data_IF_921437721170
#
_entry.id   IF_921437721170
#
_cell.length_a   1.000
_cell.length_b   1.000
_cell.length_c   1.000
_cell.angle_alpha   90.00
_cell.angle_beta   90.00
_cell.angle_gamma   90.00
#
_symmetry.space_group_name_H-M   'P 1'
#
loop_
_entity.id
_entity.type
_entity.pdbx_description
1 polymer ?
#
# COMPACT_ATOMS: atom_id res chain seq x y z
N UNK A 1 15.59 9.24 -4.62
CA UNK A 1 14.32 10.03 -5.58
C UNK A 1 13.88 9.15 -7.18
N UNK A 2 13.12 8.37 -7.34
CA UNK A 2 12.90 8.21 -9.11
C UNK A 2 12.00 9.26 -9.59
N UNK A 3 13.49 9.54 -10.74
CA UNK A 3 12.92 10.73 -11.44
C UNK A 3 11.71 10.13 -12.57
N UNK A 4 10.78 11.41 -13.31
CA UNK A 4 10.21 10.95 -14.20
C UNK A 4 10.92 10.04 -15.66
N UNK A 5 12.36 10.28 -15.85
CA UNK A 5 12.74 9.59 -16.93
C UNK A 5 13.40 7.84 -16.11
N UNK A 6 13.31 7.88 -14.97
CA UNK A 6 13.39 6.08 -14.69
C UNK A 6 12.36 5.76 -14.55
N UNK A 7 11.05 6.58 -14.36
CA UNK A 7 9.13 5.80 -14.46
C UNK A 7 9.30 5.55 -15.34
N UNK A 8 9.19 6.15 -16.35
CA UNK A 8 9.31 6.15 -17.83
C UNK A 8 10.39 4.76 -18.45
N UNK A 9 11.31 4.79 -17.95
CA UNK A 9 11.96 3.76 -18.27
C UNK A 9 11.45 2.39 -18.14
N UNK A 10 11.32 2.16 -16.71
CA UNK A 10 10.34 1.38 -15.48
C UNK A 10 8.93 0.81 -16.50
N UNK A 11 8.18 1.75 -16.85
CA UNK A 11 7.30 0.95 -17.98
C UNK A 11 7.52 0.75 -19.17
N UNK A 12 8.63 0.85 -19.81
CA UNK A 12 9.58 0.10 -20.57
C UNK A 12 9.74 -0.82 -20.71
N UNK A 13 10.17 -0.76 -19.00
CA UNK A 13 10.75 -2.72 -18.63
C UNK A 13 9.75 -3.51 -18.55
N UNK A 14 8.43 -3.38 -18.19
CA UNK A 14 7.69 -3.92 -18.21
C UNK A 14 6.67 -4.45 -19.31
N UNK A 15 6.85 -3.90 -20.06
CA UNK A 15 6.31 -4.18 -21.75
C UNK A 15 7.46 -4.72 -22.27
N UNK A 16 8.42 -4.38 -22.29
CA UNK A 16 9.15 -5.45 -22.78
C UNK A 16 9.64 -6.91 -22.11
N UNK A 17 9.42 -7.29 -20.54
CA UNK A 17 8.97 -7.97 -20.07
C UNK A 17 7.78 -9.16 -20.22
N UNK A 18 6.82 -8.60 -21.22
CA UNK A 18 5.56 -8.92 -21.03
C UNK A 18 4.10 -8.71 -20.04
N UNK A 19 5.00 -7.99 -19.14
CA UNK A 19 4.00 -7.25 -18.12
C UNK A 19 3.04 -6.24 -18.80
N UNK A 20 2.21 -6.61 -19.52
CA UNK A 20 1.10 -5.60 -20.12
C UNK A 20 0.46 -4.77 -19.26
N UNK A 21 0.09 -5.30 -18.33
CA UNK A 21 -0.82 -5.14 -17.31
C UNK A 21 -0.22 -3.97 -16.51
N UNK A 22 0.26 -4.09 -15.51
CA UNK A 22 1.48 -3.69 -14.35
C UNK A 22 2.04 -2.15 -15.84
N UNK A 23 2.80 -2.80 -16.37
CA UNK A 23 3.26 -1.70 -17.50
C UNK A 23 2.03 -0.43 -17.91
N UNK A 24 0.86 -1.12 -18.16
CA UNK A 24 -0.41 -0.28 -18.66
C UNK A 24 -0.63 1.04 -17.33
N UNK A 25 -0.93 0.15 -16.18
CA UNK A 25 -1.17 0.91 -15.34
C UNK A 25 -0.31 1.78 -14.52
N UNK A 26 1.42 1.70 -14.72
CA UNK A 26 2.53 2.37 -14.41
C UNK A 26 2.37 3.77 -15.90
N UNK A 27 2.25 3.28 -16.87
CA UNK A 27 2.11 4.30 -17.78
C UNK A 27 0.75 5.39 -17.20
N UNK A 28 0.01 4.74 -16.93
CA UNK A 28 -1.30 5.92 -16.56
C UNK A 28 -1.02 6.77 -15.09
N UNK A 29 -0.07 6.34 -14.67
CA UNK A 29 0.66 7.09 -13.36
C UNK A 29 1.22 8.00 -13.60
N UNK A 30 2.05 7.89 -14.80
CA UNK A 30 3.15 8.61 -15.48
C UNK A 30 2.23 9.73 -16.06
N UNK A 31 0.88 9.71 -16.76
CA UNK A 31 0.40 10.66 -17.53
C UNK A 31 -0.36 11.49 -16.54
N UNK A 32 -0.65 10.72 -15.25
CA UNK A 32 -1.37 11.22 -14.22
C UNK A 32 -0.19 12.54 -13.55
N UNK A 33 1.02 12.03 -13.72
CA UNK A 33 2.24 12.95 -12.82
C UNK A 33 2.36 14.32 -13.77
N UNK A 34 1.81 13.98 -15.62
CA UNK A 34 2.24 15.30 -16.10
C UNK A 34 1.24 16.92 -15.53
N UNK A 35 -0.24 16.49 -14.91
CA UNK A 35 -1.23 17.15 -14.91
C UNK A 35 -1.92 17.52 -16.10
N UNK A 36 -1.53 17.20 -17.52
CA UNK A 36 -1.60 17.92 -18.75
C UNK A 36 -3.19 16.93 -19.61
N UNK A 37 -4.10 17.94 -19.38
CA UNK A 37 -5.15 17.69 -20.11
C UNK A 37 -5.10 17.06 -21.61
N UNK A 38 -4.20 17.25 -22.93
CA UNK A 38 -4.06 16.99 -23.32
C UNK A 38 -3.38 15.34 -23.46
N UNK A 39 -2.40 15.27 -22.68
CA UNK A 39 -1.83 13.69 -22.65
C UNK A 39 -3.14 13.05 -21.96
N UNK A 40 -4.08 13.46 -20.76
CA UNK A 40 -5.08 12.41 -20.12
C UNK A 40 -6.08 12.39 -21.59
N UNK A 41 -6.53 13.35 -22.51
CA UNK A 41 -7.37 12.86 -23.91
C UNK A 41 -6.39 11.74 -24.38
N UNK A 42 -4.89 11.56 -24.68
CA UNK A 42 -4.11 10.84 -25.55
C UNK A 42 -4.39 9.27 -24.50
N UNK A 43 -4.46 9.26 -23.45
CA UNK A 43 -4.25 7.97 -22.84
C UNK A 43 -5.79 7.48 -22.63
N UNK A 44 -6.83 8.10 -22.77
CA UNK A 44 -7.86 7.52 -22.58
C UNK A 44 -8.27 6.98 -24.06
N UNK A 45 -7.92 8.04 -25.40
CA UNK A 45 -8.33 7.08 -26.87
C UNK A 45 -7.34 5.83 -27.06
N UNK A 46 -6.49 5.89 -26.37
CA UNK A 46 -5.67 5.10 -26.37
C UNK A 46 -6.06 3.58 -25.38
N UNK A 47 -6.87 3.77 -24.40
CA UNK A 47 -7.58 2.52 -23.38
C UNK A 47 -8.81 2.57 -24.24
N UNK A 48 -9.37 2.92 -25.44
CA UNK A 48 -10.35 2.81 -26.10
C UNK A 48 -10.20 2.27 -27.58
N UNK A 49 -9.05 2.58 -27.76
CA UNK A 49 -8.66 1.80 -28.85
C UNK A 49 -7.89 0.41 -28.33
N UNK A 50 -7.86 0.18 -27.82
CA UNK A 50 -7.00 -1.28 -26.76
C UNK A 50 -8.27 -1.99 -26.66
N UNK A 51 -9.43 -1.62 -26.26
CA UNK A 51 -10.33 -2.24 -25.44
C UNK A 51 -11.38 -2.58 -27.26
N UNK A 52 -11.73 -1.70 -28.01
CA UNK A 52 -12.08 -1.64 -29.38
C UNK A 52 -11.73 -2.73 -30.43
N UNK A 53 -10.28 -2.76 -30.26
CA UNK A 53 -9.74 -3.90 -31.51
C UNK A 53 -8.65 -4.85 -30.42
N UNK A 54 -8.92 -5.50 -29.45
CA UNK A 54 -8.18 -5.92 -28.89
C UNK A 54 -6.42 -6.78 -29.61
N UNK A 55 -6.08 -5.33 -29.38
CA UNK A 55 -4.14 -5.59 -30.46
C UNK A 55 -3.15 -6.46 -29.70
N UNK A 56 -2.70 -7.03 -30.90
CA UNK A 56 -1.04 -8.03 -30.56
C UNK A 56 -1.04 -7.02 -29.34
N UNK A 57 0.06 -7.84 -28.75
CA UNK A 57 1.32 -7.27 -27.64
C UNK A 57 1.87 -6.05 -28.11
N UNK A 58 2.52 -6.37 -29.43
CA UNK A 58 3.44 -6.12 -30.15
C UNK A 58 2.87 -4.50 -30.72
N UNK A 59 1.71 -4.68 -31.33
CA UNK A 59 0.73 -3.20 -31.40
C UNK A 59 0.72 -2.65 -30.23
N UNK A 60 0.24 -3.21 -29.47
CA UNK A 60 0.12 -2.24 -28.25
C UNK A 60 1.40 -1.62 -28.03
N UNK A 61 2.47 -2.43 -27.86
CA UNK A 61 3.73 -2.20 -26.97
C UNK A 61 4.20 -0.80 -28.10
N UNK A 62 4.35 -0.85 -29.55
CA UNK A 62 4.98 -0.23 -30.16
C UNK A 62 4.35 1.14 -30.51
N UNK A 63 2.81 1.58 -30.06
CA UNK A 63 1.95 2.45 -29.65
C UNK A 63 2.27 3.13 -28.05
N UNK A 64 2.20 2.65 -27.25
CA UNK A 64 2.92 2.63 -25.22
C UNK A 64 4.50 3.51 -25.74
N UNK A 65 4.78 2.62 -26.80
CA UNK A 65 6.35 3.30 -26.59
C UNK A 65 6.29 4.72 -27.75
N UNK A 66 5.72 4.93 -28.52
CA UNK A 66 5.62 6.19 -29.17
C UNK A 66 4.85 7.11 -28.00
N UNK A 67 4.18 6.64 -27.55
CA UNK A 67 3.69 7.70 -26.36
C UNK A 67 4.33 7.89 -25.52
N UNK A 68 5.14 6.91 -24.41
CA UNK A 68 6.08 7.45 -23.78
C UNK A 68 7.38 8.16 -24.99
N UNK A 69 7.77 8.43 -25.54
CA UNK A 69 8.95 9.20 -26.17
C UNK A 69 7.98 10.56 -26.58
N UNK A 70 6.76 10.94 -26.45
CA UNK A 70 5.54 12.20 -26.12
C UNK A 70 6.12 12.87 -24.86
N UNK A 71 6.27 11.99 -23.29
CA UNK A 71 5.78 11.98 -21.91
C UNK A 71 7.58 12.19 -22.20
N UNK A 72 7.91 12.31 -23.08
CA UNK A 72 9.91 11.60 -22.02
C UNK A 72 10.23 13.40 -22.49
N UNK A 73 9.49 14.44 -23.32
CA UNK A 73 9.61 15.89 -23.61
C UNK A 73 9.09 16.58 -22.72
N UNK A 74 8.66 15.98 -21.68
CA UNK A 74 7.65 16.92 -20.58
C UNK A 74 8.10 16.70 -19.20
N UNK A 75 8.93 18.00 -18.97
CA UNK A 75 9.44 18.41 -17.35
C UNK A 75 8.48 18.32 -16.22
N UNK A 76 8.71 17.14 -15.25
CA UNK A 76 7.88 16.96 -14.60
C UNK A 76 8.63 17.11 -13.06
N UNK A 77 8.84 18.26 -11.97
CA UNK A 77 8.55 18.62 -11.29
C UNK A 77 8.81 18.35 -9.94
N UNK A 78 9.89 17.60 -9.44
CA UNK A 78 10.05 16.78 -8.07
C UNK A 78 10.27 18.12 -6.75
N UNK A 79 8.87 17.62 -5.95
CA UNK A 79 9.06 18.54 -4.66
C UNK A 79 10.01 17.63 -3.78
N UNK A 80 10.79 18.33 -2.87
CA UNK A 80 11.37 17.13 -1.76
C UNK A 80 10.24 17.01 -0.83
N UNK A 81 10.87 15.56 -0.45
CA UNK A 81 9.70 14.94 0.82
C UNK A 81 9.39 15.56 1.87
N UNK A 82 8.36 16.09 2.27
CA UNK A 82 7.65 16.79 3.95
C UNK A 82 7.31 16.24 4.27
N UNK A 83 7.37 16.95 5.19
CA UNK A 83 6.98 16.00 6.86
C UNK A 83 5.31 16.53 6.45
N UNK A 84 4.37 15.69 6.82
CA UNK A 84 2.64 15.66 6.18
C UNK A 84 1.62 15.76 7.93
N UNK A 85 2.57 15.20 8.98
CA UNK A 85 1.52 14.70 10.23
C UNK A 85 2.90 14.18 10.75
N UNK A 86 2.88 14.78 12.08
CA UNK A 86 3.32 14.27 13.20
C UNK A 86 2.41 14.15 14.41
N UNK A 87 2.08 12.97 14.80
CA UNK A 87 1.66 12.66 16.16
C UNK A 87 2.09 12.70 17.64
N UNK A 88 2.41 12.65 18.30
CA UNK A 88 2.96 12.90 19.90
C UNK A 88 1.99 12.36 21.11
N UNK A 89 2.49 11.33 21.72
CA UNK A 89 1.90 10.44 22.84
C UNK A 89 0.28 10.74 22.71
N UNK A 90 -0.55 10.57 21.56
CA UNK A 90 -1.35 10.93 21.78
C UNK A 90 -2.15 9.31 22.37
N UNK A 91 -3.37 9.55 23.43
CA UNK A 91 -3.61 8.82 24.22
C UNK A 91 -5.01 8.96 24.38
N UNK A 92 -5.53 7.96 24.44
CA UNK A 92 -7.74 7.54 24.85
C UNK A 92 -8.45 6.58 25.53
N UNK A 93 -8.83 7.31 26.59
CA UNK A 93 -9.15 6.07 27.68
C UNK A 93 -11.26 6.46 27.37
N UNK A 94 -11.71 5.16 27.42
CA UNK A 94 -13.53 5.31 27.14
C UNK A 94 -14.01 4.94 28.40
N UNK A 95 -14.77 5.56 28.80
CA UNK A 95 -15.42 5.85 30.41
C UNK A 95 -16.08 4.36 30.33
N UNK A 96 -16.49 3.89 29.86
CA UNK A 96 -17.38 2.43 29.88
C UNK A 96 -16.92 1.21 29.21
N UNK A 97 -15.52 1.18 29.74
CA UNK A 97 -14.62 -0.05 29.32
C UNK A 97 -13.10 0.01 29.78
N UNK A 98 -12.30 -0.97 29.97
CA UNK A 98 -11.31 -1.39 30.13
C UNK A 98 -10.88 -1.27 29.10
N UNK A 99 -11.16 -0.47 27.74
CA UNK A 99 -9.86 -0.22 26.82
C UNK A 99 -9.35 1.28 27.15
N UNK A 100 -8.15 1.69 26.79
CA UNK A 100 -6.97 2.48 26.56
C UNK A 100 -6.63 2.40 25.60
N UNK A 101 -6.50 3.12 24.78
CA UNK A 101 -5.08 3.44 23.34
C UNK A 101 -4.13 4.23 24.12
N UNK A 102 -3.08 3.52 24.31
CA UNK A 102 -1.92 4.20 25.20
C UNK A 102 -1.22 5.18 24.28
N UNK A 103 -0.27 5.96 24.88
CA UNK A 103 0.55 6.87 24.13
C UNK A 103 1.19 6.68 22.77
N UNK A 104 0.87 6.83 21.47
CA UNK A 104 1.02 6.86 20.17
C UNK A 104 1.79 8.18 19.93
N UNK A 105 2.99 7.84 19.48
CA UNK A 105 3.86 8.43 18.42
C UNK A 105 4.41 8.17 16.94
N UNK A 106 4.15 8.93 16.22
CA UNK A 106 4.30 8.67 14.85
C UNK A 106 4.35 9.54 13.69
N UNK A 107 5.12 10.08 12.70
CA UNK A 107 5.15 10.61 11.82
C UNK A 107 5.28 10.28 10.60
N UNK A 108 4.35 10.67 9.77
CA UNK A 108 4.02 10.05 8.11
C UNK A 108 4.74 11.48 7.63
N UNK A 109 5.56 10.60 6.45
CA UNK A 109 6.06 11.93 5.08
C UNK A 109 5.18 11.77 4.23
N UNK A 110 5.83 12.25 3.15
CA UNK A 110 5.24 12.26 1.10
C UNK A 110 6.00 10.65 1.12
N UNK A 111 5.03 10.19 0.72
CA UNK A 111 5.57 8.84 0.02
C UNK A 111 6.21 7.48 1.23
N UNK A 112 5.98 8.30 2.33
CA UNK A 112 5.71 6.76 3.46
C UNK A 112 4.37 5.99 3.00
N UNK A 113 4.65 4.78 3.75
CA UNK A 113 3.34 3.65 3.82
C UNK A 113 3.62 3.08 5.13
N UNK A 114 2.78 3.43 6.21
CA UNK A 114 2.64 2.90 7.56
C UNK A 114 1.56 2.12 7.35
N UNK A 115 2.28 0.85 7.84
CA UNK A 115 1.05 -0.11 8.08
C UNK A 115 0.74 -0.26 9.67
N UNK A 116 -0.43 -0.68 9.85
CA UNK A 116 -1.01 -0.40 11.46
C UNK A 116 -1.73 -1.99 11.57
N UNK A 117 -0.73 -2.91 12.75
CA UNK A 117 -1.13 -4.15 12.82
C UNK A 117 -1.53 -4.36 13.79
N UNK A 118 -2.62 -5.05 14.16
CA UNK A 118 -3.18 -5.70 15.52
C UNK A 118 -4.20 -6.26 15.21
N UNK A 119 -4.76 -7.11 16.61
CA UNK A 119 -6.21 -8.12 16.53
C UNK A 119 -7.34 -6.95 16.88
N UNK A 120 -8.54 -7.78 16.48
CA UNK A 120 -9.58 -6.70 16.48
C UNK A 120 -9.55 -6.38 18.22
N UNK A 121 -10.13 -5.17 17.57
CA UNK A 121 -10.15 -4.37 19.82
C UNK A 121 -9.22 -3.74 19.81
N UNK A 122 -8.13 -3.64 19.38
CA UNK A 122 -6.48 -3.43 19.63
C UNK A 122 -6.58 -1.77 19.59
N UNK A 123 -7.53 -1.24 18.84
CA UNK A 123 -7.36 0.59 18.27
C UNK A 123 -7.17 0.63 17.52
N UNK A 124 -6.63 0.38 16.64
CA UNK A 124 -6.35 0.50 15.03
C UNK A 124 -7.28 1.72 14.26
N UNK A 125 -8.73 0.98 14.66
CA UNK A 125 -9.98 1.83 14.14
C UNK A 125 -9.88 3.14 14.67
N UNK A 126 -9.69 3.10 16.32
CA UNK A 126 -9.47 4.76 17.20
C UNK A 126 -8.64 5.42 16.66
N UNK A 127 -7.45 5.41 16.82
CA UNK A 127 -6.49 5.69 16.19
C UNK A 127 -6.62 6.43 14.80
N UNK A 128 -6.80 5.58 13.43
CA UNK A 128 -7.33 6.17 12.69
C UNK A 128 -7.95 7.28 12.38
N UNK A 129 -9.43 7.10 13.03
CA UNK A 129 -10.26 7.67 13.33
C UNK A 129 -9.74 9.40 14.44
N UNK A 130 -9.04 9.43 15.22
CA UNK A 130 -8.17 10.16 15.60
C UNK A 130 -7.68 11.18 14.69
N UNK A 131 -6.76 10.37 13.84
CA UNK A 131 -5.61 10.67 12.94
C UNK A 131 -6.61 11.57 12.00
N UNK A 132 -7.67 11.06 11.84
CA UNK A 132 -8.51 11.66 10.49
C UNK A 132 -9.40 12.93 11.38
N UNK A 133 -9.32 13.07 12.90
CA UNK A 133 -9.71 14.45 12.99
C UNK A 133 -11.54 13.51 13.06
N UNK A 134 -12.07 13.20 13.57
CA UNK A 134 -13.69 11.77 13.60
C UNK A 134 -13.48 11.52 15.28
N UNK A 135 -12.60 11.41 15.60
CA UNK A 135 -12.65 11.12 17.13
C UNK A 135 -11.75 12.26 17.75
N UNK A 136 -12.05 12.76 19.22
CA UNK A 136 -11.09 13.55 19.83
C UNK A 136 -10.24 12.48 20.96
N UNK A 137 -9.36 12.67 20.88
CA UNK A 137 -8.01 11.90 22.00
C UNK A 137 -8.18 13.16 23.43
N UNK A 138 -7.62 12.24 24.17
CA UNK A 138 -7.59 12.76 25.41
C UNK A 138 -5.81 13.41 26.24
N UNK A 139 -4.90 13.05 25.75
CA UNK A 139 -3.98 13.66 26.03
C UNK A 139 -2.69 13.61 24.14
N UNK A 140 -2.27 14.09 24.39
CA UNK A 140 -0.59 14.11 23.53
C UNK A 140 -1.35 15.49 22.44
N UNK A 141 -0.67 15.48 21.31
CA UNK A 141 -0.44 16.50 20.12
C UNK A 141 -0.75 16.07 19.15
N UNK A 142 -1.09 16.61 17.92
CA UNK A 142 -0.97 15.72 15.97
C UNK A 142 -0.84 17.29 15.32
N UNK A 143 0.10 17.53 14.58
CA UNK A 143 0.21 18.60 13.28
C UNK A 143 0.31 18.15 12.76
N UNK A 144 -0.51 19.14 11.72
CA UNK A 144 -0.77 18.63 10.67
C UNK A 144 -0.05 19.65 9.18
N UNK A 145 0.81 19.29 8.73
CA UNK A 145 1.60 19.68 7.64
C UNK A 145 1.54 19.79 6.50
N UNK A 146 -0.08 20.17 5.83
CA UNK A 146 -0.58 20.05 4.64
C UNK A 146 -0.41 21.50 3.66
N UNK A 147 0.32 21.55 3.33
CA UNK A 147 1.09 23.35 2.42
C UNK A 147 -0.60 23.85 1.95
N UNK A 148 -1.67 24.19 2.61
CA UNK A 148 -2.64 24.61 1.82
C UNK A 148 -2.44 26.09 2.95
N UNK A 149 -2.78 27.03 2.48
CA UNK A 149 -3.26 28.22 2.81
C UNK A 149 -4.81 28.24 3.81
N UNK A 150 -5.31 27.33 3.45
CA UNK A 150 -6.74 27.27 4.55
C UNK A 150 -5.96 26.03 5.47
N UNK A 151 -5.88 26.83 6.20
CA UNK A 151 -5.61 25.36 7.90
C UNK A 151 -7.49 25.61 8.46
N UNK A 152 -8.48 25.42 7.81
CA UNK A 152 -9.63 25.50 8.27
C UNK A 152 -9.72 23.70 8.17
N UNK A 153 -10.51 23.47 9.06
CA UNK A 153 -11.20 22.09 9.09
C UNK A 153 -11.46 21.55 8.06
N UNK A 154 -12.37 22.42 6.61
CA UNK A 154 -12.60 22.04 6.00
C UNK A 154 -11.36 21.69 4.72
N UNK A 155 -10.32 22.86 4.80
CA UNK A 155 -9.19 22.48 4.36
C UNK A 155 -8.70 21.41 4.42
N UNK A 156 -8.64 21.07 5.92
CA UNK A 156 -7.45 20.11 6.17
C UNK A 156 -8.93 18.34 5.95
N UNK A 157 -9.98 18.33 5.71
CA UNK A 157 -10.60 17.23 5.26
C UNK A 157 -10.56 17.27 3.44
N UNK A 158 -10.07 18.06 3.07
CA UNK A 158 -10.06 17.55 1.70
C UNK A 158 -8.31 17.25 1.34
N UNK A 159 -7.28 17.50 2.22
CA UNK A 159 -6.43 16.46 1.91
C UNK A 159 -6.05 15.21 2.59
N UNK A 160 -6.49 15.26 3.92
CA UNK A 160 -6.71 14.12 4.42
C UNK A 160 -7.67 13.59 4.23
N UNK A 161 -7.80 11.78 4.16
CA UNK A 161 -8.58 10.96 3.38
C UNK A 161 -9.27 10.00 4.46
N UNK A 162 -9.88 9.71 5.15
CA UNK A 162 -10.18 8.36 5.82
C UNK A 162 -11.38 7.43 5.03
N UNK A 163 -10.83 6.29 4.64
CA UNK A 163 -11.88 4.91 4.13
C UNK A 163 -11.81 4.22 5.18
N UNK A 164 -13.21 4.10 5.50
CA UNK A 164 -13.38 3.49 6.91
C UNK A 164 -13.92 1.76 5.79
N UNK A 165 -13.77 0.91 7.07
CA UNK A 165 -13.87 -0.71 6.48
C UNK A 165 -15.46 -0.81 5.78
N UNK A 166 -15.96 -0.23 6.16
CA UNK A 166 -17.27 -0.31 5.51
C UNK A 166 -17.62 0.77 4.86
N UNK A 167 -17.42 0.91 3.59
CA UNK A 167 -17.96 2.06 2.50
C UNK A 167 -19.48 2.02 2.21
N UNK A 168 -19.95 3.97 2.10
CA UNK A 168 -21.17 3.90 1.94
C UNK A 168 -21.83 3.21 0.55
N UNK A 169 -22.87 2.63 0.54
CA UNK A 169 -23.39 2.45 -0.23
C UNK A 169 -24.05 3.81 -1.40
N UNK A 170 -23.67 3.60 -3.28
CA UNK A 170 -23.99 4.52 -3.69
C UNK A 170 -24.75 4.16 -4.76
N UNK A 171 -25.77 5.08 -4.96
CA UNK A 171 -27.05 4.78 -6.34
C UNK A 171 -26.15 5.31 -7.59
N UNK A 172 -26.53 4.79 -8.67
CA UNK A 172 -26.36 4.82 -10.02
C UNK A 172 -25.06 4.43 -10.48
N UNK A 173 -24.92 5.24 -11.56
CA UNK A 173 -23.37 4.28 -12.25
C UNK A 173 -22.40 5.07 -11.93
N UNK A 174 -21.26 4.07 -11.45
CA UNK A 174 -20.09 4.36 -11.62
C UNK A 174 -19.55 6.00 -11.77
N UNK A 175 -19.35 5.56 -12.47
CA UNK A 175 -18.80 7.04 -14.02
C UNK A 175 -19.89 8.71 -13.29
N UNK A 176 -20.96 8.26 -13.29
CA UNK A 176 -22.00 9.40 -12.80
C UNK A 176 -21.51 9.84 -11.45
N UNK A 177 -21.14 8.79 -10.34
CA UNK A 177 -20.74 9.07 -9.20
C UNK A 177 -19.48 9.71 -8.99
N UNK A 178 -18.79 9.30 -9.59
CA UNK A 178 -17.24 9.67 -9.83
C UNK A 178 -17.41 11.33 -10.45
N UNK A 179 -18.06 11.75 -11.43
CA UNK A 179 -18.26 12.70 -12.10
C UNK A 179 -19.20 13.90 -11.28
N UNK A 180 -19.90 13.45 -10.28
CA UNK A 180 -20.67 14.08 -9.05
C UNK A 180 -19.52 14.34 -8.08
N UNK A 181 -18.70 13.12 -7.52
CA UNK A 181 -17.20 13.63 -6.38
C UNK A 181 -16.58 14.89 -7.04
N UNK A 182 -16.19 14.68 -8.45
CA UNK A 182 -15.00 15.47 -9.15
C UNK A 182 -15.60 17.10 -9.35
N UNK A 183 -17.25 17.34 -9.67
CA UNK A 183 -17.64 18.15 -9.65
C UNK A 183 -17.82 19.17 -8.18
N UNK A 184 -18.16 18.19 -7.19
CA UNK A 184 -18.03 18.85 -5.35
C UNK A 184 -16.70 19.43 -5.65
N UNK A 185 -16.07 18.77 -5.74
CA UNK A 185 -14.51 19.19 -5.62
C UNK A 185 -13.80 20.41 -6.31
N UNK A 186 -15.41 20.97 -7.48
CA UNK A 186 -14.98 22.08 -8.53
C UNK A 186 -14.80 22.08 -9.41
N UNK A 187 -13.96 20.47 -9.80
CA UNK A 187 -13.55 20.10 -11.38
C UNK A 187 -14.69 20.13 -12.24
N UNK A 188 -14.82 20.78 -13.32
CA UNK A 188 -15.72 20.97 -14.18
C UNK A 188 -15.84 21.06 -15.67
N UNK A 189 -16.56 20.80 -16.46
CA UNK A 189 -17.17 20.49 -17.89
C UNK A 189 -15.95 19.46 -18.64
N UNK A 190 -14.59 19.69 -19.20
CA UNK A 190 -14.02 19.09 -19.92
C UNK A 190 -12.94 18.25 -19.10
N UNK A 191 -12.50 18.53 -18.42
CA UNK A 191 -11.66 18.78 -17.05
C UNK A 191 -12.10 17.34 -16.40
N UNK A 192 -13.68 18.03 -15.79
CA UNK A 192 -13.70 16.81 -14.98
C UNK A 192 -14.23 15.58 -15.77
N UNK A 193 -14.67 15.47 -17.03
CA UNK A 193 -14.86 14.45 -17.99
C UNK A 193 -13.39 13.76 -17.67
N UNK A 194 -12.07 14.54 -18.53
CA UNK A 194 -11.07 13.74 -18.86
C UNK A 194 -10.61 13.23 -17.45
N UNK A 195 -10.62 13.80 -16.25
CA UNK A 195 -10.08 13.49 -15.03
C UNK A 195 -10.54 12.36 -14.88
N UNK A 196 -12.21 12.42 -14.77
CA UNK A 196 -12.93 10.76 -14.24
C UNK A 196 -12.26 9.70 -14.73
N UNK A 197 -12.17 9.47 -16.09
CA UNK A 197 -12.00 8.87 -17.48
C UNK A 197 -10.70 7.97 -16.87
N UNK A 198 -9.49 8.82 -16.32
CA UNK A 198 -7.90 9.00 -16.07
C UNK A 198 -8.15 7.61 -14.65
N UNK A 199 -9.05 8.53 -13.63
CA UNK A 199 -9.43 7.70 -12.56
C UNK A 199 -10.17 6.62 -12.72
N UNK A 200 -11.06 5.87 -14.18
CA UNK A 200 -11.67 5.05 -14.07
C UNK A 200 -10.52 4.16 -14.63
N UNK A 201 -9.89 4.90 -15.45
CA UNK A 201 -8.21 3.70 -16.25
C UNK A 201 -7.37 3.54 -15.06
N UNK A 202 -7.14 4.47 -14.49
CA UNK A 202 -6.35 4.09 -13.12
C UNK A 202 -6.27 2.83 -12.50
N UNK A 203 -7.65 2.82 -11.68
CA UNK A 203 -8.55 1.87 -10.93
C UNK A 203 -8.51 0.58 -11.69
N UNK A 204 -8.74 0.33 -13.08
CA UNK A 204 -9.27 -0.76 -13.63
C UNK A 204 -10.63 -0.97 -13.66
N UNK A 205 -11.09 0.25 -13.54
CA UNK A 205 -12.85 0.13 -13.49
C UNK A 205 -13.56 0.84 -14.92
N UNK A 206 -12.69 0.58 -15.80
CA UNK A 206 -13.00 1.37 -17.43
C UNK A 206 -14.21 0.28 -18.04
N UNK A 207 -13.88 -1.32 -17.46
CA UNK A 207 -15.19 -1.96 -18.14
C UNK A 207 -16.76 -1.96 -17.32
N UNK A 208 -16.40 -1.31 -15.81
CA UNK A 208 -17.60 -1.55 -15.06
C UNK A 208 -17.58 0.07 -14.90
N UNK A 209 -17.61 1.04 -15.51
CA UNK A 209 -18.16 2.20 -15.77
C UNK A 209 -19.26 2.95 -15.92
N UNK A 210 -19.82 2.25 -16.23
CA UNK A 210 -21.41 2.86 -16.11
C UNK A 210 -22.36 1.22 -15.00
N UNK A 211 -21.95 0.09 -14.42
CA UNK A 211 -22.38 -0.79 -13.80
C UNK A 211 -23.13 0.29 -12.56
N UNK A 212 -23.90 -0.14 -11.84
CA UNK A 212 -24.36 0.12 -10.01
C UNK A 212 -23.51 0.02 -9.42
N UNK A 213 -23.48 0.67 -8.13
CA UNK A 213 -22.91 -0.03 -6.77
C UNK A 213 -22.60 -1.76 -6.58
N UNK A 214 -24.34 -2.15 -6.61
CA UNK A 214 -24.65 -3.43 -6.45
C UNK A 214 -23.71 -4.47 -7.00
N UNK A 215 -23.73 -4.31 -8.43
CA UNK A 215 -23.14 -4.87 -9.44
C UNK A 215 -21.46 -5.28 -9.30
N UNK A 216 -20.78 -4.37 -8.73
CA UNK A 216 -19.27 -4.63 -7.94
C UNK A 216 -19.42 -5.37 -6.99
N UNK A 217 -17.98 -6.38 -7.30
CA UNK A 217 -17.44 -6.99 -6.40
C UNK A 217 -16.63 -6.26 -5.09
N UNK A 218 -16.62 -6.92 -3.96
CA UNK A 218 -15.82 -5.63 -2.72
C UNK A 218 -14.35 -5.15 -3.61
N UNK A 219 -13.87 -6.48 -4.20
CA UNK A 219 -12.62 -5.20 -4.63
C UNK A 219 -12.11 -4.30 -5.57
N UNK A 220 -13.86 -4.35 -6.82
CA UNK A 220 -13.74 -3.23 -7.41
C UNK A 220 -14.65 -1.87 -6.88
N UNK A 221 -15.54 -2.58 -5.37
CA UNK A 221 -16.06 -1.36 -4.76
C UNK A 221 -14.98 -0.33 -4.25
N UNK A 222 -14.00 -1.06 -3.60
CA UNK A 222 -12.55 -0.30 -2.80
C UNK A 222 -11.79 0.38 -3.49
N UNK A 223 -11.82 -0.20 -4.87
CA UNK A 223 -11.02 0.58 -6.12
C UNK A 223 -12.01 2.07 -6.44
N UNK A 224 -13.09 1.78 -6.66
CA UNK A 224 -14.06 2.84 -6.77
C UNK A 224 -14.20 4.47 -5.42
N UNK A 225 -13.76 3.57 -4.37
CA UNK A 225 -13.43 4.64 -3.26
C UNK A 225 -12.21 5.11 -3.64
N UNK A 226 -10.99 4.08 -3.69
CA UNK A 226 -9.87 5.08 -4.12
C UNK A 226 -10.19 5.88 -5.16
N UNK A 227 -10.76 5.45 -6.16
CA UNK A 227 -10.98 6.40 -7.74
C UNK A 227 -11.51 7.70 -7.20
N UNK A 228 -12.64 7.82 -6.48
CA UNK A 228 -13.10 8.33 -5.98
C UNK A 228 -12.43 9.59 -4.79
N UNK A 229 -11.47 9.08 -4.01
CA UNK A 229 -10.46 9.46 -3.11
C UNK A 229 -9.92 10.83 -3.71
N UNK A 230 -9.43 9.63 -4.72
CA UNK A 230 -8.23 10.08 -5.65
C UNK A 230 -8.39 11.81 -6.38
N UNK A 231 -9.59 11.77 -6.89
CA UNK A 231 -10.24 13.09 -7.47
C UNK A 231 -9.95 14.47 -6.67
N UNK A 232 -9.62 14.37 -5.38
CA UNK A 232 -9.36 15.40 -4.82
C UNK A 232 -7.86 15.74 -4.22
N UNK A 233 -6.92 14.87 -4.85
CA UNK A 233 -5.56 14.60 -4.97
C UNK A 233 -5.16 14.88 -3.13
N UNK A 234 -5.43 13.49 -2.34
CA UNK A 234 -5.19 13.97 -1.15
C UNK A 234 -3.74 13.91 -0.64
N UNK A 235 -3.16 14.30 0.40
CA UNK A 235 -1.90 14.62 0.79
C UNK A 235 -1.71 13.21 1.65
N UNK A 236 -3.00 13.07 2.87
CA UNK A 236 -2.70 11.45 3.67
C UNK A 236 -4.16 10.80 3.44
N UNK A 237 -3.84 9.85 3.34
CA UNK A 237 -4.67 8.72 3.06
C UNK A 237 -4.47 7.40 4.10
N UNK A 238 -5.94 7.53 4.92
CA UNK A 238 -6.23 6.30 6.20
C UNK A 238 -7.12 5.66 5.69
N UNK A 239 -6.48 4.27 5.74
CA UNK A 239 -7.14 3.46 5.46
C UNK A 239 -7.75 2.33 6.41
N UNK A 240 -8.69 1.77 6.55
CA UNK A 240 -9.21 1.25 7.51
C UNK A 240 -9.49 -0.51 6.91
N UNK A 241 -8.52 -1.03 7.45
CA UNK A 241 -8.57 -2.76 6.94
C UNK A 241 -9.07 -2.88 5.49
N UNK A 242 -8.42 -2.04 4.73
CA UNK A 242 -8.72 -2.11 3.29
C UNK A 242 -8.83 -3.18 2.26
N UNK A 243 -8.30 -4.33 2.91
CA UNK A 243 -8.40 -5.97 2.12
C UNK A 243 -8.79 -6.71 2.83
N UNK A 244 -9.66 -6.04 3.60
CA UNK A 244 -11.28 -7.09 4.14
C UNK A 244 -12.28 -7.73 3.41
N UNK A 245 -12.40 -8.77 3.22
CA UNK A 245 -12.88 -9.34 2.34
C UNK A 245 -12.91 -9.50 0.77
N UNK A 246 -11.93 -9.42 0.49
CA UNK A 246 -11.27 -9.45 -0.46
C UNK A 246 -10.43 -10.70 -0.65
N UNK A 247 -10.62 -11.76 -2.23
CA UNK A 247 -9.55 -12.36 -2.69
C UNK A 247 -8.43 -12.11 -2.85
N UNK A 248 -7.80 -13.26 -2.21
CA UNK A 248 -6.00 -13.21 -2.47
C UNK A 248 -5.58 -12.02 -4.24
N UNK A 249 -6.23 -12.16 -4.81
CA UNK A 249 -5.93 -11.33 -6.00
C UNK A 249 -5.57 -9.94 -5.85
N UNK A 250 -7.37 -10.18 -5.46
CA UNK A 250 -7.83 -8.10 -5.35
C UNK A 250 -7.00 -7.83 -4.48
N UNK A 251 -6.63 -8.33 -2.99
CA UNK A 251 -5.28 -7.81 -2.14
C UNK A 251 -4.84 -7.25 -2.97
N UNK A 252 -3.69 -8.41 -3.65
CA UNK A 252 -2.14 -8.20 -4.32
C UNK A 252 -2.09 -6.73 -4.79
N UNK A 253 -3.52 -6.73 -5.84
CA UNK A 253 -3.87 -5.52 -6.82
C UNK A 253 -3.53 -4.52 -5.78
N UNK A 254 -4.20 -4.05 -5.02
CA UNK A 254 -4.42 -3.05 -4.17
C UNK A 254 -3.16 -2.50 -3.47
N UNK A 255 -2.55 -3.81 -3.09
CA UNK A 255 -1.24 -3.51 -2.35
C UNK A 255 -0.01 -2.62 -3.22
N UNK A 256 -0.38 -3.06 -4.28
CA UNK A 256 0.74 -2.85 -5.65
C UNK A 256 -0.44 -1.06 -6.01
N UNK A 257 -1.35 -1.05 -5.72
CA UNK A 257 -2.17 0.11 -6.04
C UNK A 257 -1.26 1.07 -4.91
N UNK A 258 -1.51 0.84 -3.77
CA UNK A 258 -1.36 1.95 -3.17
C UNK A 258 0.28 2.10 -3.13
N UNK A 259 1.20 1.28 -3.20
CA UNK A 259 2.25 1.06 -3.37
C UNK A 259 2.94 2.50 -4.35
N UNK A 260 2.09 2.13 -5.41
CA UNK A 260 2.84 2.96 -6.65
C UNK A 260 2.13 4.30 -6.46
N UNK A 261 1.05 4.58 -5.99
CA UNK A 261 0.38 6.13 -5.82
C UNK A 261 1.44 6.71 -4.46
N UNK A 262 1.98 6.17 -3.74
CA UNK A 262 3.11 7.08 -3.10
C UNK A 262 4.01 7.51 -3.58
N UNK A 263 4.48 6.54 -4.71
CA UNK A 263 5.74 7.17 -5.84
C UNK A 263 4.89 8.16 -7.32
N UNK A 264 4.04 8.94 -6.66
CA UNK A 264 3.64 10.36 -7.59
C UNK A 264 4.44 11.31 -7.33
N UNK A 265 5.27 11.64 -8.39
CA UNK A 265 5.80 12.68 -8.40
C UNK A 265 4.89 13.92 -8.26
N UNK A 266 3.95 14.11 -9.07
CA UNK A 266 3.65 15.34 -8.75
C UNK A 266 2.55 15.74 -7.41
N UNK A 267 1.88 14.37 -7.00
CA UNK A 267 1.26 14.52 -6.07
C UNK A 267 1.59 13.02 -5.04
N UNK A 268 2.74 13.06 -4.27
CA UNK A 268 3.50 12.33 -3.18
C UNK A 268 2.25 12.61 -1.93
N UNK A 269 2.05 11.47 -1.43
CA UNK A 269 1.47 11.20 -0.69
C UNK A 269 1.96 10.39 0.76
N UNK A 270 1.04 10.29 1.33
CA UNK A 270 1.62 9.50 3.08
C UNK A 270 0.02 8.60 3.08
N UNK A 271 0.30 6.94 3.22
CA UNK A 271 -0.88 6.42 3.75
C UNK A 271 -0.47 5.94 4.88
N UNK A 272 -1.70 5.57 5.57
CA UNK A 272 -1.52 5.03 6.83
C UNK A 272 -2.82 3.66 6.47
N UNK A 273 -2.16 2.42 6.56
CA UNK A 273 -3.34 1.49 6.37
C UNK A 273 -3.28 0.35 7.42
N UNK A 274 -4.60 0.46 7.98
CA UNK A 274 -4.81 -1.01 8.95
C UNK A 274 -5.08 -2.55 8.69
N UNK A 275 -4.59 -3.31 9.42
CA UNK A 275 -4.62 -4.63 8.82
C UNK A 275 -4.27 -5.76 10.25
N UNK A 276 -5.08 -6.72 10.27
CA UNK A 276 -5.47 -7.97 11.26
C UNK A 276 -3.56 -9.10 10.68
N UNK A 277 -3.51 -8.95 9.52
CA UNK A 277 -2.73 -9.71 8.67
C UNK A 277 -0.94 -9.28 8.20
N UNK A 278 -0.32 -8.94 9.41
CA UNK A 278 1.11 -8.77 9.40
C UNK A 278 1.65 -8.67 8.01
N UNK A 279 1.67 -9.89 7.64
CA UNK A 279 2.32 -10.24 6.18
C UNK A 279 1.37 -9.96 4.90
N UNK A 280 0.12 -9.13 4.94
CA UNK A 280 0.10 -8.16 3.68
C UNK A 280 0.46 -6.69 4.11
N UNK A 281 0.61 -6.17 5.50
CA UNK A 281 0.67 -4.71 5.44
C UNK A 281 2.60 -4.63 4.73
N UNK A 282 3.65 -6.03 5.66
CA UNK A 282 4.89 -6.01 5.27
C UNK A 282 4.88 -6.10 3.59
N UNK A 283 4.17 -6.30 2.49
CA UNK A 283 4.86 -6.10 1.43
C UNK A 283 5.07 -5.04 0.74
N UNK A 284 4.57 -3.70 1.55
CA UNK A 284 4.29 -2.50 0.67
C UNK A 284 4.28 -1.39 1.99
N UNK A 285 4.14 -1.56 3.21
CA UNK A 285 5.10 -0.48 4.19
C UNK A 285 6.41 -0.54 4.77
N UNK A 286 6.73 0.36 4.94
CA UNK A 286 7.96 1.09 4.91
C UNK A 286 8.35 1.02 6.60
N UNK A 287 6.60 1.37 7.50
CA UNK A 287 7.26 1.29 8.59
C UNK A 287 5.66 0.58 9.43
N UNK A 288 6.48 -0.04 10.32
CA UNK A 288 4.83 -0.88 10.78
C UNK A 288 5.17 -0.42 12.18
N UNK A 289 3.60 -0.17 12.76
CA UNK A 289 2.94 0.34 14.26
C UNK A 289 2.08 -0.79 14.37
N UNK A 290 2.69 -1.79 15.21
CA UNK A 290 1.99 -3.28 16.20
C UNK A 290 1.21 -2.67 17.20
N UNK A 291 -0.16 -2.54 17.79
CA UNK A 291 -0.79 -2.37 18.69
C UNK A 291 -1.32 -4.04 19.17
N UNK A 292 -1.15 -3.72 20.62
CA UNK A 292 -1.29 -5.23 21.17
C UNK A 292 -2.36 -4.05 22.97
N UNK A 293 -3.43 -4.48 22.74
CA UNK A 293 -4.42 -4.35 24.32
C UNK A 293 -4.25 -2.73 24.44
N UNK A 294 -4.31 -2.21 23.09
CA UNK A 294 -4.27 -0.47 23.02
C UNK A 294 -2.80 0.12 23.36
N UNK A 295 -1.68 -0.57 23.40
CA UNK A 295 -0.47 -0.14 23.40
C UNK A 295 0.43 -0.66 22.19
N UNK A 296 0.99 0.67 22.11
CA UNK A 296 1.92 0.13 20.70
C UNK A 296 3.19 -0.63 20.98
N UNK A 297 3.47 -1.48 20.50
CA UNK A 297 5.31 -1.73 20.19
C UNK A 297 5.32 -1.52 18.99
N UNK A 298 6.97 -0.23 18.97
CA UNK A 298 7.26 -0.28 18.21
C UNK A 298 8.69 -1.05 17.26
N UNK A 299 8.28 -1.49 16.12
CA UNK A 299 8.99 -2.52 15.76
C UNK A 299 10.35 -2.30 14.98
N UNK A 300 10.64 -1.18 14.80
CA UNK A 300 11.41 0.40 14.53
C UNK A 300 13.08 -0.23 16.11
N UNK A 301 12.22 -0.45 16.86
CA UNK A 301 13.42 -0.53 18.25
C UNK A 301 13.63 -1.72 18.25
N UNK A 302 13.11 -2.44 17.69
CA UNK A 302 13.63 -4.47 17.91
C UNK A 302 15.03 -4.49 17.20
N UNK A 303 15.28 -3.36 16.08
CA UNK A 303 16.49 -3.43 15.14
C UNK A 303 17.73 -2.98 15.90
N UNK A 304 17.91 -2.74 17.20
CA UNK A 304 18.94 -1.83 17.45
C UNK A 304 20.00 -2.49 18.54
N UNK A 305 19.25 -3.88 18.56
CA UNK A 305 20.88 -5.10 19.34
C UNK A 305 21.28 -6.33 18.68
N UNK A 306 20.54 -6.65 17.46
CA UNK A 306 20.76 -7.94 16.76
C UNK A 306 21.35 -7.74 15.31
N UNK A 307 22.23 -6.76 14.89
CA UNK A 307 22.71 -6.77 13.66
C UNK A 307 22.83 -8.22 12.87
N UNK A 308 23.62 -9.22 13.48
CA UNK A 308 23.85 -10.20 12.77
C UNK A 308 23.59 -11.50 13.38
N UNK A 309 21.76 -12.11 13.35
CA UNK A 309 21.09 -12.94 13.67
C UNK A 309 20.24 -12.64 11.93
N UNK A 310 20.33 -14.68 11.38
CA UNK A 310 19.07 -14.44 10.35
C UNK A 310 18.03 -15.85 10.91
N UNK A 311 16.91 -15.30 11.39
CA UNK A 311 15.42 -15.51 11.62
C UNK A 311 14.84 -16.38 10.51
N UNK A 312 14.29 -17.98 10.65
CA UNK A 312 14.10 -18.47 9.47
C UNK A 312 13.03 -19.51 9.74
N UNK A 313 12.23 -19.58 8.74
CA UNK A 313 10.31 -20.00 8.73
C UNK A 313 10.91 -21.45 7.71
N UNK A 314 10.90 -22.35 8.30
CA UNK A 314 10.97 -23.66 7.57
C UNK A 314 9.67 -25.37 7.77
N UNK A 315 9.21 -25.59 7.02
CA UNK A 315 8.56 -26.54 7.39
C UNK A 315 9.47 -27.74 6.52
N UNK A 316 8.91 -29.07 6.48
CA UNK A 316 9.62 -30.16 5.95
C UNK A 316 8.94 -31.33 6.09
N UNK A 317 8.75 -32.27 5.35
CA UNK A 317 8.92 -33.93 5.36
C UNK A 317 9.18 -34.71 6.47
N UNK A 318 10.63 -34.62 7.12
CA UNK A 318 11.42 -34.81 7.48
C UNK A 318 11.36 -35.16 8.95
N UNK A 319 11.86 -35.48 9.53
CA UNK A 319 11.55 -35.75 11.16
C UNK A 319 12.29 -34.78 11.48
N UNK A 320 11.63 -34.95 13.24
CA UNK A 320 13.03 -33.74 14.24
C UNK A 320 14.57 -34.28 14.00
N UNK A 321 14.72 -35.00 14.22
CA UNK A 321 15.79 -35.82 14.41
C UNK A 321 17.12 -35.83 13.41
N UNK A 322 16.49 -35.89 12.21
CA UNK A 322 16.93 -35.50 10.87
C UNK A 322 17.46 -34.35 10.65
N UNK A 323 16.65 -33.31 11.33
CA UNK A 323 16.08 -32.00 11.40
C UNK A 323 17.72 -31.39 12.57
N UNK A 324 17.59 -31.74 13.71
CA UNK A 324 18.56 -31.53 14.29
C UNK A 324 20.20 -32.02 14.52
N UNK A 325 20.08 -33.31 13.29
CA UNK A 325 21.36 -34.06 13.19
C UNK A 325 21.87 -33.22 11.56
N UNK A 326 21.18 -32.74 10.98
CA UNK A 326 21.23 -31.73 9.68
C UNK A 326 21.80 -29.98 10.18
N UNK A 327 21.25 -29.61 11.05
CA UNK A 327 21.87 -28.51 11.77
C UNK A 327 22.97 -28.10 13.38
N UNK A 328 23.10 -29.42 13.09
CA UNK A 328 23.83 -29.84 14.09
C UNK A 328 25.65 -28.90 14.48
N UNK A 329 25.94 -28.61 13.43
CA UNK A 329 26.99 -28.17 13.06
C UNK A 329 27.16 -26.24 12.99
N UNK A 330 25.70 -26.10 12.68
CA UNK A 330 25.79 -24.45 12.97
C UNK A 330 25.64 -23.75 14.00
N UNK A 331 25.69 -22.92 13.99
CA UNK A 331 25.68 -21.74 15.39
C UNK A 331 24.00 -21.13 15.48
N UNK A 332 23.11 -22.16 15.62
CA UNK A 332 21.78 -22.11 16.26
C UNK A 332 21.74 -21.59 17.48
N UNK A 333 21.46 -20.44 17.67
CA UNK A 333 21.33 -19.91 18.88
C UNK A 333 19.59 -20.41 18.97
N UNK A 334 18.24 -20.39 18.44
CA UNK A 334 17.31 -21.31 19.16
C UNK A 334 16.39 -21.88 17.63
N UNK A 335 15.66 -23.23 18.18
CA UNK A 335 14.95 -23.77 16.89
C UNK A 335 13.58 -24.08 18.40
N UNK A 336 12.07 -23.29 17.59
CA UNK A 336 11.37 -23.52 18.00
C UNK A 336 10.51 -24.06 17.59
N UNK A 337 9.36 -24.78 17.47
CA UNK A 337 7.88 -25.62 16.52
C UNK A 337 6.68 -24.44 17.04
N UNK A 338 5.99 -24.06 15.92
CA UNK A 338 4.79 -23.42 16.71
C UNK A 338 3.81 -23.44 15.14
N UNK A 339 2.63 -24.07 15.23
CA UNK A 339 1.79 -24.04 14.34
C UNK A 339 2.19 -24.63 12.93
N UNK A 340 2.51 -25.78 13.83
CA UNK A 340 3.11 -26.57 11.87
C UNK A 340 4.77 -26.06 11.58
N UNK A 341 5.33 -24.99 11.68
CA UNK A 341 6.71 -24.62 11.10
C UNK A 341 7.33 -24.66 12.18
N UNK A 342 8.81 -25.04 11.79
CA UNK A 342 10.01 -24.43 12.51
C UNK A 342 10.31 -23.49 12.93
N UNK A 343 10.97 -22.77 13.76
CA UNK A 343 11.52 -20.71 13.66
C UNK A 343 12.87 -21.34 13.83
N UNK A 344 13.99 -21.04 12.81
CA UNK A 344 15.32 -20.96 13.09
C UNK A 344 15.87 -19.84 13.79
N UNK A 345 16.74 -19.41 14.80
CA UNK A 345 17.53 -18.70 15.11
C UNK A 345 19.12 -19.00 14.52
N UNK A 346 19.89 -18.33 14.00
CA UNK A 346 21.29 -18.51 13.35
C UNK A 346 22.03 -17.39 13.67
N UNK A 347 22.70 -17.03 13.86
CA UNK A 347 24.07 -16.25 14.05
C UNK A 347 24.80 -16.12 12.51
N UNK A 348 24.50 -14.64 12.39
CA UNK A 348 25.32 -14.40 10.96
C UNK A 348 24.39 -13.85 10.22
N UNK A 349 24.77 -12.59 9.18
CA UNK A 349 23.98 -12.43 8.11
C UNK A 349 23.56 -13.53 7.07
N UNK A 350 24.58 -14.76 6.45
CA UNK A 350 24.08 -15.29 5.65
C UNK A 350 23.32 -16.77 6.29
N UNK A 351 23.35 -16.98 7.51
CA UNK A 351 22.93 -18.02 8.26
C UNK A 351 21.54 -18.61 7.12
N UNK A 352 20.83 -17.76 6.50
CA UNK A 352 19.53 -18.19 5.62
C UNK A 352 20.45 -18.84 4.58
N UNK A 353 21.20 -19.00 3.94
CA UNK A 353 21.97 -19.70 3.28
C UNK A 353 22.87 -20.70 3.81
N UNK A 354 23.47 -20.84 5.02
CA UNK A 354 24.21 -21.68 5.51
C UNK A 354 22.76 -22.99 6.26
N UNK A 355 22.19 -22.66 6.29
CA UNK A 355 20.74 -23.53 6.55
C UNK A 355 20.58 -24.34 5.64
N UNK A 356 20.62 -23.40 4.22
CA UNK A 356 19.75 -24.18 3.52
C UNK A 356 20.54 -25.38 2.47
N UNK A 357 21.86 -24.58 2.51
CA UNK A 357 23.25 -25.86 2.23
C UNK A 357 23.18 -27.08 3.18
N UNK A 358 23.21 -26.74 4.29
CA UNK A 358 22.86 -27.75 5.80
C UNK A 358 21.87 -28.71 5.46
N UNK A 359 20.50 -28.22 4.97
CA UNK A 359 19.96 -29.17 4.89
C UNK A 359 19.43 -29.99 3.31
N UNK A 360 20.00 -29.38 2.22
CA UNK A 360 20.20 -30.37 1.39
C UNK A 360 21.41 -31.34 0.80
N UNK A 361 22.54 -30.82 1.84
CA UNK A 361 23.43 -32.12 1.74
C UNK A 361 23.23 -32.92 3.00
N UNK A 362 21.99 -32.78 3.98
CA UNK A 362 21.21 -34.14 4.07
C UNK A 362 20.61 -34.59 3.83
N UNK A 363 20.20 -34.17 2.04
CA UNK A 363 18.75 -34.60 1.68
C UNK A 363 17.37 -34.35 2.83
N UNK A 364 17.57 -33.06 3.40
CA UNK A 364 16.39 -32.95 4.13
C UNK A 364 15.13 -32.36 3.10
N UNK A 365 13.91 -33.27 2.91
CA UNK A 365 12.76 -32.73 1.67
C UNK A 365 12.02 -31.20 2.43
N UNK A 366 12.21 -29.97 2.11
CA UNK A 366 11.72 -29.15 2.24
C UNK A 366 10.59 -28.88 1.67
N UNK A 367 9.44 -28.43 2.46
CA UNK A 367 8.25 -28.29 1.89
C UNK A 367 8.43 -26.51 1.81
N UNK A 368 8.38 -26.12 2.60
CA UNK A 368 8.74 -24.49 2.55
C UNK A 368 9.59 -23.87 3.42
N UNK A 369 10.28 -22.31 3.13
CA UNK A 369 11.43 -21.70 3.79
C UNK A 369 11.13 -20.44 3.64
N UNK A 370 11.44 -19.59 4.05
CA UNK A 370 11.25 -18.18 4.08
C UNK A 370 12.10 -17.61 4.98
N UNK A 371 13.35 -16.93 4.74
CA UNK A 371 13.72 -15.47 5.66
C UNK A 371 13.09 -14.98 5.88
N UNK A 372 12.97 -14.56 7.41
CA UNK A 372 12.13 -13.54 8.26
C UNK A 372 13.32 -12.81 8.93
N UNK A 373 14.39 -12.75 8.91
CA UNK A 373 15.11 -12.39 9.20
C UNK A 373 14.96 -10.16 9.19
N UNK A 374 13.98 -9.74 7.99
CA UNK A 374 13.59 -8.36 7.81
C UNK A 374 12.13 -8.19 8.03
N UNK A 375 11.65 -9.70 8.25
CA UNK A 375 10.04 -9.59 8.77
C UNK A 375 10.21 -9.12 9.95
N UNK A 376 8.88 -7.98 10.54
CA UNK A 376 8.25 -7.73 11.77
C UNK A 376 7.73 -9.25 12.24
N UNK A 377 7.43 -10.41 11.58
CA UNK A 377 6.84 -11.53 12.10
C UNK A 377 7.82 -12.01 13.17
N UNK A 378 9.28 -12.03 13.46
CA UNK A 378 9.91 -12.29 14.01
C UNK A 378 10.25 -11.57 15.45
N UNK A 379 9.10 -10.49 15.94
CA UNK A 379 9.27 -10.03 16.93
C UNK A 379 7.50 -10.86 17.84
N UNK A 380 7.25 -12.12 17.27
CA UNK A 380 6.09 -12.35 17.60
C UNK A 380 6.04 -13.47 17.65
N UNK A 381 7.62 -14.06 18.01
CA UNK A 381 8.20 -15.41 18.14
C UNK A 381 8.83 -15.68 19.17
#
# INVERSE_FOLDING_TARGET
>A
MITFKEKLQDVSSHFKNGDYDLGYRKLVDCVLDTKELSFYKECIELTEWKELHTPTKELLSAKVFGFIEKLSKTEVNHQPKKELLRASSISKVYGRGNFRLGEISLTVNQGDVWGLVGENGNGKTTLLRILAKDLKFDSGTIDYHLDDEDTSDYGLRTRLTYIPQRTPKWYGSLKSNLKFAAAHYGIKGKENELLVNMMIIRFGLWKFRFHNWDELSSGYKMRFELARTFLRAPKILLLDEPLANLDVLAQQLILEDLKNLTQSISNPLGIILSSQQLFEVEKVSDKVLFLKNGSPTHLSDANSNEENTSYIELDIQSSREELTEAIKNLEIKKVDFNGGMYLIEIEGDNGFNVLLKALIEKNISITYVRNISQSTKRLFI
#
